data_IF_007909444719
#
_entry.id   IF_007909444719
#
_cell.length_a   1.000
_cell.length_b   1.000
_cell.length_c   1.000
_cell.angle_alpha   90.00
_cell.angle_beta   90.00
_cell.angle_gamma   90.00
#
_symmetry.space_group_name_H-M   'P 1'
#
loop_
_entity.id
_entity.type
_entity.pdbx_description
1 polymer ?
#
# COMPACT_ATOMS: atom_id res chain seq x y z
N UNK A 1 -4.38 14.16 24.92
CA UNK A 1 -3.63 13.98 24.03
C UNK A 1 -2.52 14.71 23.92
N UNK A 2 -0.96 14.70 24.27
CA UNK A 2 -0.15 15.64 23.36
C UNK A 2 0.45 15.39 22.33
N UNK A 3 0.19 16.97 22.27
CA UNK A 3 0.98 17.61 21.00
C UNK A 3 2.14 18.00 20.70
N UNK A 4 2.80 17.82 19.31
CA UNK A 4 4.13 17.78 19.27
C UNK A 4 3.99 18.81 18.10
N UNK A 5 4.91 19.59 18.04
CA UNK A 5 5.58 20.50 17.10
C UNK A 5 6.60 20.32 16.15
N UNK A 6 6.57 20.19 14.92
CA UNK A 6 7.65 19.89 14.01
C UNK A 6 7.63 20.89 12.90
N UNK A 7 9.05 21.65 12.60
CA UNK A 7 9.75 22.06 11.93
C UNK A 7 9.91 22.44 11.10
N UNK A 8 9.74 22.36 9.60
CA UNK A 8 9.46 21.47 8.52
C UNK A 8 10.17 23.41 7.41
N UNK A 9 11.28 23.21 6.52
CA UNK A 9 11.65 24.07 5.61
C UNK A 9 11.18 23.10 4.17
N UNK A 10 9.71 24.22 3.75
CA UNK A 10 9.21 24.19 1.82
C UNK A 10 10.21 24.82 1.75
N UNK A 11 9.94 24.47 0.37
CA UNK A 11 9.71 25.24 -0.73
C UNK A 11 9.05 26.61 -0.92
N UNK A 12 9.53 28.12 -1.92
CA UNK A 12 8.50 29.00 -1.90
C UNK A 12 7.09 28.42 -2.67
N UNK A 13 7.33 27.62 -3.98
CA UNK A 13 6.26 27.25 -4.60
C UNK A 13 5.22 26.02 -3.94
N UNK A 14 5.84 25.32 -2.81
CA UNK A 14 4.89 24.54 -2.01
C UNK A 14 4.43 25.18 -0.88
N UNK A 15 4.86 26.57 -0.48
CA UNK A 15 3.84 27.53 0.26
C UNK A 15 2.94 28.19 -0.28
N UNK A 16 3.45 28.27 -1.76
CA UNK A 16 2.10 28.76 -2.71
C UNK A 16 0.95 27.89 -3.02
N UNK A 17 0.88 26.66 -3.08
CA UNK A 17 0.24 25.78 -3.79
C UNK A 17 -0.38 25.28 -2.26
N UNK A 18 0.09 25.46 -1.00
CA UNK A 18 -0.56 24.84 0.17
C UNK A 18 -1.26 26.09 0.81
N UNK A 19 -1.13 27.50 0.49
CA UNK A 19 -1.78 28.78 0.48
C UNK A 19 -3.51 28.91 -0.01
N UNK A 20 -2.97 28.52 -1.46
CA UNK A 20 -3.98 28.49 -2.90
C UNK A 20 -4.97 27.37 -2.06
N UNK A 21 -4.62 25.82 -1.92
CA UNK A 21 -5.76 25.13 -1.35
C UNK A 21 -6.15 25.34 -0.24
N UNK A 22 -5.90 26.10 0.88
CA UNK A 22 -5.86 26.53 2.09
C UNK A 22 -6.91 27.62 1.47
N UNK A 23 -7.23 28.50 1.24
CA UNK A 23 -8.22 29.37 0.35
C UNK A 23 -8.75 28.69 -0.04
N UNK A 24 -9.29 27.77 -1.18
CA UNK A 24 -10.23 27.18 -1.95
C UNK A 24 -10.77 26.53 -0.70
N UNK A 25 -10.68 25.35 0.33
CA UNK A 25 -10.87 24.62 0.95
C UNK A 25 -11.56 25.44 2.13
N UNK A 26 -11.05 26.30 2.77
CA UNK A 26 -11.55 27.68 3.80
C UNK A 26 -11.08 26.19 4.96
N UNK A 27 -9.60 25.66 4.88
CA UNK A 27 -8.76 25.04 5.58
C UNK A 27 -7.43 25.39 6.44
N UNK A 28 -6.97 25.56 7.35
CA UNK A 28 -5.06 26.01 7.71
C UNK A 28 -4.69 25.52 6.90
N UNK A 29 -3.67 25.95 6.33
CA UNK A 29 -2.18 25.35 5.75
C UNK A 29 -1.77 24.86 6.80
N UNK A 30 -1.50 24.42 7.85
CA UNK A 30 -1.24 23.51 9.01
C UNK A 30 -2.48 22.46 9.15
N UNK A 31 -3.47 22.57 9.42
CA UNK A 31 -4.68 20.97 8.84
C UNK A 31 -4.16 20.51 7.83
N UNK A 32 -3.81 21.10 6.66
CA UNK A 32 -3.63 20.40 5.41
C UNK A 32 -2.49 19.94 5.40
N UNK A 33 -1.59 20.19 5.65
CA UNK A 33 -0.14 20.19 5.81
C UNK A 33 -0.07 18.45 6.84
N UNK A 34 -0.93 18.63 8.11
CA UNK A 34 -1.13 17.30 9.02
C UNK A 34 -1.57 16.24 8.39
N UNK A 35 -3.18 16.34 7.97
CA UNK A 35 -3.85 15.36 6.99
C UNK A 35 -3.07 15.09 5.48
N UNK A 36 -2.05 15.53 5.12
CA UNK A 36 -1.23 15.08 3.98
C UNK A 36 -0.14 14.18 4.57
N UNK A 37 0.10 14.32 5.82
CA UNK A 37 1.56 13.55 6.22
C UNK A 37 0.88 12.61 6.83
N UNK A 38 -0.38 12.56 7.41
CA UNK A 38 -0.93 11.45 7.98
C UNK A 38 -1.45 10.52 7.00
N UNK A 39 -2.02 10.62 5.53
CA UNK A 39 -1.88 10.19 4.69
C UNK A 39 -1.00 9.19 3.88
N UNK A 40 0.22 10.31 4.13
CA UNK A 40 1.53 9.82 3.44
C UNK A 40 2.12 8.66 4.44
N UNK A 41 1.83 8.42 6.01
CA UNK A 41 2.69 8.08 6.70
C UNK A 41 1.74 6.13 6.59
N UNK A 42 0.09 6.98 6.20
CA UNK A 42 -0.58 5.47 6.81
C UNK A 42 -0.50 4.78 5.09
N UNK A 43 -0.20 5.48 3.87
CA UNK A 43 -0.31 4.27 2.80
C UNK A 43 1.48 3.61 2.94
N UNK A 44 2.33 4.57 3.48
CA UNK A 44 3.76 4.19 3.41
C UNK A 44 3.99 2.83 4.40
N UNK A 45 3.40 3.18 5.67
CA UNK A 45 3.52 1.80 6.10
C UNK A 45 2.54 0.78 6.03
N UNK A 46 1.49 0.51 5.54
CA UNK A 46 0.73 -0.36 4.36
C UNK A 46 1.33 -1.09 3.74
N UNK A 47 2.25 -0.30 2.58
CA UNK A 47 3.63 -0.58 1.53
C UNK A 47 4.88 -1.55 2.19
N UNK A 48 5.26 -0.69 3.06
CA UNK A 48 6.38 -1.67 3.71
C UNK A 48 5.49 -2.94 4.54
N UNK A 49 4.66 -3.10 4.82
CA UNK A 49 4.15 -3.97 5.72
C UNK A 49 3.73 -4.91 4.83
N UNK A 50 3.26 -4.84 3.46
CA UNK A 50 2.61 -5.81 2.60
C UNK A 50 4.22 -5.92 2.00
N UNK A 51 4.56 -5.87 1.92
CA UNK A 51 6.25 -5.95 1.18
C UNK A 51 6.99 -7.27 1.79
N UNK A 52 6.93 -6.88 3.30
CA UNK A 52 7.86 -7.53 4.20
C UNK A 52 6.99 -9.01 4.25
N UNK A 53 5.47 -8.73 4.27
CA UNK A 53 4.84 -9.98 4.27
C UNK A 53 4.79 -10.56 2.88
N UNK A 54 5.08 -10.20 2.36
CA UNK A 54 5.24 -10.44 0.73
C UNK A 54 6.41 -11.86 0.99
N UNK A 55 7.60 -11.06 1.14
CA UNK A 55 9.05 -11.37 1.20
C UNK A 55 8.62 -12.95 1.99
N UNK A 56 8.74 -12.75 3.58
CA UNK A 56 8.47 -13.87 4.01
C UNK A 56 7.12 -14.59 3.50
N UNK A 57 6.33 -14.49 2.88
CA UNK A 57 5.72 -15.57 2.08
C UNK A 57 7.06 -16.37 0.60
N UNK A 58 7.28 -15.94 0.00
CA UNK A 58 8.50 -15.97 -0.87
C UNK A 58 9.12 -16.83 -0.10
N UNK A 59 10.31 -16.61 1.28
CA UNK A 59 10.84 -17.62 1.56
C UNK A 59 10.51 -18.59 1.91
N UNK A 60 9.47 -18.33 2.28
CA UNK A 60 8.51 -19.62 2.51
C UNK A 60 8.75 -20.94 1.40
N UNK A 61 8.73 -20.39 0.35
CA UNK A 61 9.18 -20.92 -0.65
C UNK A 61 8.03 -21.87 -1.45
N UNK A 62 6.78 -21.45 -0.88
CA UNK A 62 5.87 -22.10 -1.67
C UNK A 62 4.95 -21.19 -2.77
N UNK A 63 4.92 -21.50 -3.90
CA UNK A 63 4.55 -20.56 -4.81
C UNK A 63 3.61 -21.56 -5.87
N UNK A 64 2.56 -21.04 -6.74
CA UNK A 64 1.48 -21.94 -7.30
C UNK A 64 1.84 -21.49 -8.70
N UNK A 65 2.12 -22.76 -9.49
CA UNK A 65 2.48 -22.42 -10.83
C UNK A 65 1.08 -21.49 -12.00
N UNK A 66 1.62 -21.21 -13.25
CA UNK A 66 0.70 -20.58 -13.89
C UNK A 66 -0.59 -21.57 -14.35
N UNK A 67 -0.23 -22.49 -14.46
CA UNK A 67 -1.03 -23.32 -15.07
C UNK A 67 -1.89 -23.64 -13.99
N UNK A 68 -1.39 -24.53 -12.97
CA UNK A 68 -2.99 -24.37 -11.45
C UNK A 68 -3.64 -22.86 -11.70
N UNK A 69 -3.04 -21.87 -11.22
CA UNK A 69 -3.93 -20.34 -11.63
C UNK A 69 -4.68 -19.80 -13.12
N UNK A 70 -4.23 -20.21 -13.76
CA UNK A 70 -4.98 -20.29 -15.22
C UNK A 70 -5.96 -21.30 -15.38
N UNK A 71 -5.96 -22.36 -14.90
CA UNK A 71 -7.17 -23.46 -14.68
C UNK A 71 -8.11 -23.03 -13.68
N UNK A 72 -7.57 -22.41 -12.58
CA UNK A 72 -8.67 -21.92 -11.45
C UNK A 72 -9.43 -20.66 -12.25
N UNK A 73 -8.37 -19.63 -12.44
CA UNK A 73 -9.10 -18.29 -13.19
C UNK A 73 -10.26 -18.58 -14.13
N UNK A 74 -9.91 -19.76 -14.79
CA UNK A 74 -10.89 -19.60 -16.29
C UNK A 74 -12.14 -20.75 -15.77
N UNK A 75 -12.31 -21.14 -14.40
CA UNK A 75 -13.67 -21.94 -13.79
C UNK A 75 -14.29 -21.42 -13.31
N UNK A 76 -13.58 -19.84 -12.97
CA UNK A 76 -14.93 -18.62 -12.15
C UNK A 76 -15.77 -18.00 -12.77
N UNK A 77 -16.78 -18.59 -12.11
CA UNK A 77 -18.37 -18.39 -12.95
C UNK A 77 -19.03 -19.34 -13.94
N UNK A 78 -18.36 -20.54 -13.79
CA UNK A 78 -19.35 -21.95 -13.97
C UNK A 78 -19.30 -22.63 -13.05
N UNK A 79 -19.99 -23.48 -13.56
CA UNK A 79 -21.14 -24.46 -12.56
C UNK A 79 -19.47 -25.23 -11.81
N UNK A 80 -18.98 -25.65 -12.87
CA UNK A 80 -17.68 -26.20 -11.61
C UNK A 80 -16.66 -24.87 -11.56
N UNK A 81 -17.10 -24.29 -11.10
CA UNK A 81 -15.38 -23.29 -9.87
C UNK A 81 -14.77 -24.32 -8.86
N UNK A 82 -13.79 -23.94 -8.98
CA UNK A 82 -12.89 -24.74 -8.79
C UNK A 82 -12.04 -24.03 -7.45
N UNK A 83 -12.30 -24.79 -6.36
CA UNK A 83 -11.07 -24.08 -4.92
C UNK A 83 -10.14 -23.83 -5.47
N UNK A 84 -9.18 -22.36 -4.65
CA UNK A 84 -8.12 -22.07 -5.41
C UNK A 84 -7.04 -22.98 -5.01
N UNK A 85 -5.61 -22.96 -5.59
CA UNK A 85 -4.73 -23.41 -6.09
C UNK A 85 -3.86 -23.70 -4.95
N UNK A 86 -3.28 -24.69 -4.34
CA UNK A 86 -2.04 -24.39 -3.47
C UNK A 86 -0.85 -24.97 -4.00
N UNK A 87 0.23 -24.41 -3.05
CA UNK A 87 1.64 -24.35 -3.73
C UNK A 87 1.76 -25.58 -4.15
N UNK A 88 2.24 -25.69 -5.78
CA UNK A 88 3.11 -26.44 -6.16
C UNK A 88 4.36 -26.73 -6.40
N UNK A 89 4.87 -25.64 -6.19
CA UNK A 89 6.35 -25.04 -6.83
C UNK A 89 7.05 -25.01 -5.42
N UNK A 90 7.82 -25.55 -4.86
CA UNK A 90 8.51 -25.56 -3.70
C UNK A 90 10.31 -24.66 -4.69
N UNK A 91 10.39 -23.48 -3.84
CA UNK A 91 11.87 -23.28 -4.00
C UNK A 91 12.74 -22.59 -2.84
N UNK A 92 13.47 -23.51 -2.66
CA UNK A 92 14.27 -23.47 -1.26
C UNK A 92 15.50 -22.29 -1.77
N UNK A 93 15.20 -21.34 -1.24
CA UNK A 93 16.43 -20.51 -1.48
C UNK A 93 18.17 -20.86 -1.15
N UNK A 94 19.22 -20.95 -2.15
CA UNK A 94 20.36 -21.61 -1.64
C UNK A 94 21.31 -20.61 -1.11
#
# INVERSE_FOLDING_TARGET
MTSHVVSLRISGEMKERLDRLSSATNRSSTALAEEALEDYLSQRELEIQGLDAAVERADRGGFVSHEAVAGWLKSWGTDDERAAPKPDIIKTRR
#
